data_IF_417170435257
#
_entry.id   IF_417170435257
#
_cell.length_a   1.000
_cell.length_b   1.000
_cell.length_c   1.000
_cell.angle_alpha   90.00
_cell.angle_beta   90.00
_cell.angle_gamma   90.00
#
_symmetry.space_group_name_H-M   'P 1'
#
loop_
_entity.id
_entity.type
_entity.pdbx_description
1 polymer ?
#
# COMPACT_ATOMS: atom_id res chain seq x y z
N UNK A 1 -43.54 34.47 -24.17
CA UNK A 1 -43.37 33.23 -24.12
C UNK A 1 -41.82 32.64 -24.07
N UNK A 2 -41.33 32.66 -22.67
CA UNK A 2 -40.29 32.36 -23.04
C UNK A 2 -40.39 31.29 -21.34
N UNK A 3 -40.21 30.26 -20.85
CA UNK A 3 -40.37 29.43 -20.28
C UNK A 3 -40.74 27.96 -20.05
N UNK A 4 -39.43 27.05 -20.63
CA UNK A 4 -39.46 25.57 -20.78
C UNK A 4 -38.41 24.79 -21.30
N UNK A 5 -36.96 25.64 -20.79
CA UNK A 5 -35.82 25.36 -21.47
C UNK A 5 -34.98 24.98 -19.38
N UNK A 6 -35.30 25.79 -18.61
CA UNK A 6 -34.55 25.68 -17.61
C UNK A 6 -34.77 24.26 -16.96
N UNK A 7 -35.59 23.51 -16.93
CA UNK A 7 -36.21 22.05 -16.37
C UNK A 7 -35.26 21.29 -16.52
N UNK A 8 -34.73 20.84 -18.28
CA UNK A 8 -34.16 19.87 -18.36
C UNK A 8 -33.16 19.55 -17.91
N UNK A 9 -32.17 20.97 -17.85
CA UNK A 9 -30.52 21.41 -17.50
C UNK A 9 -30.44 20.72 -15.97
N UNK A 10 -31.51 21.45 -14.98
CA UNK A 10 -31.92 20.39 -14.00
C UNK A 10 -31.50 19.02 -13.21
N UNK A 11 -32.90 18.62 -13.99
CA UNK A 11 -32.64 17.04 -14.09
C UNK A 11 -31.31 16.68 -14.15
N UNK A 12 -30.50 16.90 -15.62
CA UNK A 12 -29.62 16.17 -15.93
C UNK A 12 -28.38 16.36 -14.57
N UNK A 13 -27.99 17.50 -14.32
CA UNK A 13 -27.70 17.87 -13.42
C UNK A 13 -27.45 16.98 -12.36
N UNK A 14 -28.79 16.62 -11.71
CA UNK A 14 -29.81 15.60 -10.58
C UNK A 14 -29.01 14.38 -10.83
N UNK A 15 -28.98 14.00 -11.95
CA UNK A 15 -28.85 12.36 -12.14
C UNK A 15 -27.28 12.45 -12.54
N UNK A 16 -26.45 13.14 -13.27
CA UNK A 16 -24.47 13.44 -13.44
C UNK A 16 -24.20 12.70 -11.93
N UNK A 17 -24.59 14.20 -11.07
CA UNK A 17 -24.45 14.37 -9.51
C UNK A 17 -24.36 12.95 -8.73
N UNK A 18 -25.86 12.33 -9.14
CA UNK A 18 -25.72 10.64 -8.46
C UNK A 18 -25.13 9.41 -9.27
N UNK A 19 -24.67 10.14 -10.28
CA UNK A 19 -23.75 9.05 -11.10
C UNK A 19 -22.54 8.85 -10.91
N UNK A 20 -22.53 10.20 -10.71
CA UNK A 20 -20.49 10.90 -9.77
C UNK A 20 -20.50 9.82 -8.40
N UNK A 21 -20.96 10.36 -7.89
CA UNK A 21 -21.67 10.09 -6.29
C UNK A 21 -21.80 8.45 -6.21
N UNK A 22 -21.98 7.45 -7.10
CA UNK A 22 -21.96 6.53 -7.10
C UNK A 22 -20.52 5.96 -7.69
N UNK A 23 -20.26 6.20 -8.16
CA UNK A 23 -18.56 6.10 -8.41
C UNK A 23 -17.67 6.64 -7.49
N UNK A 24 -17.86 6.76 -6.06
CA UNK A 24 -17.04 6.45 -4.89
C UNK A 24 -16.05 5.29 -5.59
N UNK A 25 -15.39 5.23 -5.94
CA UNK A 25 -14.24 4.05 -5.86
C UNK A 25 -13.83 3.90 -4.56
N UNK A 26 -14.63 2.64 -4.07
CA UNK A 26 -13.91 2.44 -2.60
C UNK A 26 -12.56 2.03 -2.72
N UNK A 27 -11.46 3.10 -2.41
CA UNK A 27 -9.87 2.93 -2.67
C UNK A 27 -9.77 2.11 -1.10
N UNK A 28 -9.81 0.58 -1.56
CA UNK A 28 -8.90 0.00 0.01
C UNK A 28 -8.21 0.90 0.59
N UNK A 29 -8.58 0.50 2.16
CA UNK A 29 -8.03 1.51 2.82
C UNK A 29 -6.93 0.31 3.96
N UNK A 30 -5.98 1.22 4.31
CA UNK A 30 -4.70 -0.39 5.02
C UNK A 30 -5.16 0.64 6.53
N UNK A 31 -4.79 -0.73 7.50
CA UNK A 31 -4.95 -0.36 8.89
C UNK A 31 -3.83 -0.92 9.84
N UNK A 32 -2.96 -0.49 10.27
CA UNK A 32 -1.78 -1.08 10.67
C UNK A 32 -1.79 -1.02 12.32
N UNK A 33 -1.15 -1.99 13.34
CA UNK A 33 -1.06 -1.50 14.22
C UNK A 33 0.15 -0.11 14.69
N UNK A 34 0.27 0.25 15.21
CA UNK A 34 1.28 1.34 15.77
C UNK A 34 3.00 0.57 15.64
N UNK A 35 2.58 -0.23 16.54
CA UNK A 35 3.79 -1.46 17.25
C UNK A 35 4.12 -1.73 16.35
N UNK A 36 3.82 -2.20 14.96
CA UNK A 36 4.00 -3.21 14.02
C UNK A 36 4.42 -1.97 12.90
N UNK A 37 4.05 -0.91 12.74
CA UNK A 37 4.45 0.55 12.06
C UNK A 37 5.44 0.72 12.19
N UNK A 38 5.94 0.77 13.62
CA UNK A 38 7.29 1.59 14.15
C UNK A 38 7.90 0.47 13.82
N UNK A 39 8.18 -1.48 14.50
CA UNK A 39 8.80 -2.05 14.06
C UNK A 39 9.71 -2.45 12.80
N UNK A 40 8.89 -1.46 11.66
CA UNK A 40 9.27 -2.09 10.30
C UNK A 40 10.06 -1.10 10.29
N UNK A 41 9.96 0.41 10.65
CA UNK A 41 10.55 1.07 10.50
C UNK A 41 12.24 1.14 11.34
N UNK A 42 12.06 1.01 12.02
CA UNK A 42 13.18 0.29 12.96
C UNK A 42 14.12 -1.05 12.60
N UNK A 43 13.70 -1.65 11.71
CA UNK A 43 14.00 -2.71 10.74
C UNK A 43 14.65 -2.30 9.75
N UNK A 44 13.86 -1.59 8.63
CA UNK A 44 14.54 -0.76 7.81
C UNK A 44 15.64 0.52 8.15
N UNK A 45 15.85 0.77 9.32
CA UNK A 45 16.84 1.25 10.02
C UNK A 45 17.90 0.81 10.80
N UNK A 46 17.57 -0.42 11.04
CA UNK A 46 19.19 -1.03 11.44
C UNK A 46 19.86 -1.87 10.18
N UNK A 47 18.98 -1.89 9.07
CA UNK A 47 19.75 -2.92 7.67
C UNK A 47 20.32 -1.67 7.11
N UNK A 48 19.92 -0.53 7.00
CA UNK A 48 20.53 0.97 6.34
C UNK A 48 22.38 0.61 6.14
N UNK A 49 22.76 1.08 5.21
CA UNK A 49 22.21 1.56 3.87
C UNK A 49 21.77 0.49 2.91
N UNK A 50 21.34 -0.62 3.34
CA UNK A 50 20.61 -1.61 2.41
C UNK A 50 19.64 -1.64 2.26
N UNK A 51 18.81 -2.38 1.16
CA UNK A 51 17.15 -2.29 1.38
C UNK A 51 16.86 -3.28 1.63
N UNK A 52 15.68 -3.21 2.58
CA UNK A 52 14.64 -3.98 3.52
C UNK A 52 14.32 -4.65 2.78
N UNK A 53 13.44 -5.96 3.14
CA UNK A 53 12.45 -6.70 2.94
C UNK A 53 11.73 -7.60 3.91
N UNK A 54 10.01 -7.45 3.89
CA UNK A 54 9.40 -7.71 4.85
C UNK A 54 7.88 -8.38 4.59
N UNK A 55 7.11 -9.54 4.75
CA UNK A 55 6.02 -9.42 4.38
C UNK A 55 5.27 -9.49 5.36
N UNK A 56 4.08 -8.55 4.85
CA UNK A 56 2.73 -8.07 5.64
C UNK A 56 1.76 -9.17 5.51
N UNK A 57 1.87 -9.25 6.99
CA UNK A 57 0.18 -10.36 7.35
C UNK A 57 -0.73 -9.88 8.44
N UNK A 58 -1.83 -10.12 7.79
CA UNK A 58 -2.91 -9.46 8.62
C UNK A 58 -4.30 -10.38 7.86
N UNK A 59 -5.65 -9.73 7.67
CA UNK A 59 -6.57 -9.89 7.05
C UNK A 59 -7.10 -8.74 5.87
N UNK A 60 -7.96 -9.30 4.89
CA UNK A 60 -8.79 -8.44 4.27
C UNK A 60 -9.74 -8.48 4.83
N UNK A 61 -10.78 -7.10 4.76
CA UNK A 61 -12.70 -7.00 5.15
C UNK A 61 -12.65 -6.11 4.03
N UNK A 62 -14.47 -5.82 3.39
CA UNK A 62 -14.83 -5.58 2.64
C UNK A 62 -14.35 -4.17 1.80
N UNK A 63 -14.02 -3.09 2.79
CA UNK A 63 -13.56 -2.09 2.53
C UNK A 63 -12.06 -1.34 2.75
N UNK A 64 -11.16 -2.71 3.38
CA UNK A 64 -10.13 -2.39 4.08
C UNK A 64 -8.82 -3.22 4.33
N UNK A 65 -8.05 -3.31 4.22
CA UNK A 65 -7.00 -4.46 4.82
C UNK A 65 -6.52 -4.13 6.48
N UNK A 66 -6.08 -4.76 7.04
CA UNK A 66 -5.85 -4.96 8.72
C UNK A 66 -4.15 -5.47 8.66
N UNK A 67 -3.01 -5.06 8.58
CA UNK A 67 -1.59 -5.69 8.80
C UNK A 67 -1.75 -5.52 10.72
N UNK A 68 -1.39 -7.06 11.24
CA UNK A 68 -1.36 -7.34 12.69
C UNK A 68 -0.15 -7.94 12.78
N UNK A 69 0.76 -8.46 11.93
CA UNK A 69 1.89 -8.88 11.77
C UNK A 69 2.98 -8.67 10.91
N UNK A 70 4.45 -9.07 10.68
CA UNK A 70 5.57 -8.98 9.46
C UNK A 70 6.53 -10.23 10.21
N UNK A 71 6.67 -10.64 8.76
CA UNK A 71 7.09 -11.97 8.41
C UNK A 71 8.21 -11.73 7.70
N UNK A 72 9.83 -12.15 8.18
CA UNK A 72 11.22 -12.14 7.53
C UNK A 72 10.69 -13.10 6.38
N UNK A 73 10.95 -12.87 4.94
CA UNK A 73 10.71 -13.80 4.60
C UNK A 73 12.00 -14.77 4.27
N UNK A 74 11.61 -15.94 4.14
CA UNK A 74 12.88 -17.20 3.74
C UNK A 74 13.82 -16.58 3.00
N UNK A 75 15.13 -16.89 3.22
CA UNK A 75 16.60 -16.17 2.87
C UNK A 75 16.09 -15.04 2.01
N UNK A 76 15.88 -13.93 2.53
CA UNK A 76 15.86 -12.82 2.62
C UNK A 76 17.22 -12.27 2.34
N UNK A 77 17.61 -11.63 1.35
CA UNK A 77 18.82 -11.19 0.76
C UNK A 77 18.53 -9.39 0.54
N UNK A 78 19.27 -8.69 1.34
CA UNK A 78 19.35 -7.61 1.81
C UNK A 78 20.58 -6.97 1.03
N UNK A 79 20.71 -6.05 0.00
CA UNK A 79 21.78 -5.58 -1.20
C UNK A 79 21.81 -3.95 -1.17
N UNK A 80 22.85 -3.22 -1.80
CA UNK A 80 22.69 -1.77 -2.20
C UNK A 80 21.49 -1.40 -3.15
N UNK A 81 20.80 -0.93 -2.75
CA UNK A 81 19.48 -0.69 -3.67
C UNK A 81 18.69 -2.04 -4.38
N UNK A 82 18.76 -3.18 -3.75
CA UNK A 82 17.85 -4.07 -3.85
C UNK A 82 17.49 -4.98 -2.89
N UNK A 83 16.35 -5.86 -2.65
CA UNK A 83 16.37 -6.68 -1.94
C UNK A 83 15.19 -7.70 -2.71
N UNK A 84 15.21 -9.09 -2.59
CA UNK A 84 14.75 -10.49 -2.63
C UNK A 84 15.05 -11.57 -2.10
N UNK A 85 13.65 -12.57 -2.30
CA UNK A 85 13.66 -13.67 -1.59
C UNK A 85 13.16 -14.52 -2.52
N UNK A 86 13.08 -15.94 -2.54
CA UNK A 86 12.81 -17.25 -3.30
C UNK A 86 11.29 -17.46 -2.80
N UNK A 87 10.35 -16.61 -3.51
CA UNK A 87 8.35 -16.44 -3.33
C UNK A 87 8.34 -18.16 -3.39
N UNK A 88 8.73 -19.20 -4.29
CA UNK A 88 8.52 -20.40 -4.23
C UNK A 88 8.92 -21.63 -2.80
N UNK A 89 9.93 -20.47 -1.90
CA UNK A 89 10.12 -21.34 -0.29
C UNK A 89 9.08 -20.60 0.56
N UNK A 90 7.75 -19.62 0.10
CA UNK A 90 6.68 -19.37 1.07
C UNK A 90 5.91 -20.51 0.95
N UNK A 91 5.68 -20.98 2.10
CA UNK A 91 4.47 -21.43 2.20
C UNK A 91 3.28 -21.04 1.80
N UNK A 92 2.22 -21.98 2.04
CA UNK A 92 0.76 -21.34 1.72
C UNK A 92 0.57 -20.60 2.69
N UNK A 93 0.16 -19.34 2.51
CA UNK A 93 0.04 -18.41 3.54
C UNK A 93 -0.92 -17.47 3.17
N UNK A 94 -2.14 -17.47 3.10
CA UNK A 94 -3.34 -16.85 3.05
C UNK A 94 -3.57 -15.63 3.79
N UNK A 95 -2.96 -15.14 4.47
CA UNK A 95 -3.01 -14.20 5.85
C UNK A 95 -1.80 -13.10 5.29
N UNK A 96 -0.83 -13.45 4.30
CA UNK A 96 0.12 -12.80 3.61
C UNK A 96 -0.63 -11.22 3.05
N UNK A 97 -0.82 -10.53 3.67
CA UNK A 97 -1.46 -9.53 2.84
C UNK A 97 -0.82 -8.60 1.45
N UNK A 98 0.12 -8.83 1.80
CA UNK A 98 1.50 -7.68 1.21
C UNK A 98 2.86 -8.15 1.42
N UNK A 99 3.78 -6.73 1.15
CA UNK A 99 5.54 -7.11 1.24
C UNK A 99 5.44 -5.58 1.68
N UNK A 100 6.86 -5.31 2.95
CA UNK A 100 7.04 -4.03 2.77
C UNK A 100 8.99 -4.13 2.66
N UNK A 101 9.30 -3.31 1.94
CA UNK A 101 10.79 -2.64 1.60
C UNK A 101 10.98 -1.57 2.23
N UNK A 102 11.98 -0.95 2.00
CA UNK A 102 12.88 0.07 2.17
C UNK A 102 13.37 0.41 1.05
N UNK A 103 13.46 1.86 0.46
CA UNK A 103 14.00 2.77 -0.46
C UNK A 103 15.58 3.59 0.44
N UNK A 104 16.07 2.68 0.74
CA UNK A 104 18.11 4.03 1.13
C UNK A 104 18.25 5.16 0.22
N UNK A 105 17.74 5.14 -0.86
CA UNK A 105 18.27 6.69 -1.73
C UNK A 105 16.79 7.58 -1.38
N UNK A 106 16.21 7.56 -0.95
CA UNK A 106 15.28 8.64 -0.63
C UNK A 106 14.17 8.55 -1.20
N UNK A 107 13.81 8.02 -2.30
CA UNK A 107 12.72 7.73 -3.01
C UNK A 107 11.40 6.90 -2.17
N UNK A 108 10.19 7.41 -2.36
CA UNK A 108 9.29 7.14 -1.87
C UNK A 108 7.78 6.57 -2.64
N UNK A 109 8.66 6.42 -4.11
CA UNK A 109 7.44 5.77 -5.26
C UNK A 109 7.26 4.39 -5.84
N UNK A 110 7.41 3.29 -5.74
CA UNK A 110 7.84 2.30 -6.46
C UNK A 110 8.82 2.13 -7.48
N UNK A 111 9.36 1.59 -7.48
CA UNK A 111 10.28 1.79 -9.39
C UNK A 111 9.67 -0.01 -9.73
N UNK A 112 9.77 0.58 -11.36
CA UNK A 112 9.16 -0.83 -12.06
C UNK A 112 9.84 -2.22 -11.62
N UNK A 113 10.54 -2.53 -11.40
CA UNK A 113 11.07 -3.74 -10.52
C UNK A 113 10.01 -3.80 -9.41
N UNK A 114 9.95 -2.68 -9.00
CA UNK A 114 8.92 -3.25 -7.09
C UNK A 114 7.20 -3.64 -8.44
N UNK A 115 6.83 -3.47 -8.57
CA UNK A 115 5.64 -3.45 -9.73
C UNK A 115 5.52 -5.04 -10.60
N UNK A 116 6.91 -5.22 -10.72
CA UNK A 116 7.04 -6.82 -11.25
C UNK A 116 7.10 -7.82 -10.59
N UNK A 117 8.05 -7.61 -9.45
CA UNK A 117 8.05 -8.30 -7.86
C UNK A 117 6.57 -8.16 -6.97
N UNK A 118 5.72 -7.55 -7.10
CA UNK A 118 5.08 -6.97 -5.93
C UNK A 118 3.94 -8.77 -5.53
N UNK A 119 4.44 -8.48 -4.51
CA UNK A 119 3.41 -9.67 -3.49
C UNK A 119 2.22 -9.33 -2.47
N UNK A 120 1.13 -10.04 -2.86
CA UNK A 120 0.22 -9.47 -2.09
C UNK A 120 -1.25 -8.66 -2.79
N UNK A 121 -1.47 -8.14 -1.98
CA UNK A 121 -2.68 -6.63 -2.11
C UNK A 121 -1.88 -5.37 -2.14
N UNK A 122 -1.15 -4.89 -1.10
CA UNK A 122 -0.31 -4.00 -1.05
C UNK A 122 1.01 -3.84 -0.98
N UNK A 123 1.68 -2.52 -1.17
CA UNK A 123 3.06 -2.69 -0.90
C UNK A 123 3.64 -1.77 0.19
N UNK A 124 4.34 -1.70 1.04
CA UNK A 124 4.82 -0.72 2.20
C UNK A 124 6.09 0.02 1.17
N UNK A 125 6.63 0.82 1.34
CA UNK A 125 7.69 1.30 1.18
C UNK A 125 7.97 2.23 1.96
N UNK A 126 9.06 2.42 2.16
CA UNK A 126 9.63 3.58 3.97
C UNK A 126 11.17 3.77 2.95
N UNK A 127 11.30 4.88 3.47
CA UNK A 127 12.72 5.37 3.19
C UNK A 127 13.09 6.39 4.15
N UNK A 128 14.74 7.02 4.41
CA UNK A 128 15.61 7.29 5.10
C UNK A 128 14.45 8.98 5.55
N UNK A 129 14.07 9.10 7.03
CA UNK A 129 14.87 9.15 7.60
C UNK A 129 14.27 7.83 9.07
N UNK A 130 13.30 7.14 7.88
CA UNK A 130 12.48 5.45 8.45
C UNK A 130 11.37 6.43 9.54
N UNK A 131 10.49 7.58 9.68
CA UNK A 131 9.21 7.72 10.18
C UNK A 131 8.31 7.33 9.51
N UNK A 132 7.10 7.83 10.26
CA UNK A 132 5.39 7.51 9.95
C UNK A 132 5.34 8.96 8.53
N UNK A 133 6.22 10.07 8.44
CA UNK A 133 6.08 10.67 7.19
C UNK A 133 6.94 10.32 6.05
N UNK A 134 7.79 8.93 6.31
CA UNK A 134 8.68 8.85 5.27
C UNK A 134 8.61 7.42 4.76
N UNK A 135 6.88 7.14 4.64
CA UNK A 135 6.28 5.37 4.21
C UNK A 135 5.34 5.76 3.14
N UNK A 136 4.82 5.11 2.30
CA UNK A 136 3.92 4.97 1.87
C UNK A 136 2.95 3.81 1.43
N UNK A 137 2.11 3.32 1.48
CA UNK A 137 1.30 2.13 0.67
C UNK A 137 0.88 2.45 -0.78
N UNK A 138 0.83 0.76 -1.48
CA UNK A 138 0.48 1.23 -2.73
C UNK A 138 0.21 0.11 -3.39
N UNK A 139 -0.69 0.24 -4.42
CA UNK A 139 -1.61 -0.95 -4.63
C UNK A 139 -0.78 -1.63 -5.87
N UNK A 140 -0.85 -2.80 -6.50
CA UNK A 140 -0.63 -3.65 -7.58
C UNK A 140 -0.18 -2.73 -8.97
N UNK A 141 -1.41 -1.67 -9.02
CA UNK A 141 -0.85 -1.07 -10.07
C UNK A 141 0.65 0.46 -9.73
N UNK A 142 0.56 0.65 -8.32
CA UNK A 142 1.33 1.79 -8.20
C UNK A 142 0.59 3.19 -7.92
N UNK A 143 -0.70 3.24 -7.59
CA UNK A 143 -1.67 4.23 -6.86
C UNK A 143 -1.26 4.34 -5.15
N UNK A 144 -0.93 5.21 -4.48
CA UNK A 144 -0.94 5.32 -3.41
C UNK A 144 -1.93 4.79 -3.09
N UNK A 145 -2.02 4.47 -1.68
CA UNK A 145 -3.06 3.58 -0.85
C UNK A 145 -2.93 4.68 0.58
N UNK A 146 -4.39 5.19 1.17
CA UNK A 146 -4.56 5.12 2.21
C UNK A 146 -3.91 4.71 3.35
N UNK A 147 -3.54 5.00 4.66
CA UNK A 147 -3.38 4.23 5.91
C UNK A 147 -3.69 4.86 7.55
N UNK A 148 -4.04 4.02 7.99
CA UNK A 148 -4.19 4.66 9.59
C UNK A 148 -3.63 4.16 10.65
N UNK A 149 -2.57 4.77 11.58
CA UNK A 149 -2.54 3.84 12.41
C UNK A 149 -3.71 3.30 13.74
N UNK A 150 -3.45 1.75 13.78
CA UNK A 150 -4.92 1.55 14.81
C UNK A 150 -3.87 0.72 16.13
#
# INVERSE_FOLDING_TARGET
MYGKKASKWLYLRKHLIRIYSAYEVFQVKVYIKEEICQGILDFFKHIHPKEGILLLRGRKFKDGIIIEEVVIPPKALHGEGFSSFPIYMLPVDFSIVGLAHSHPSGALNPSPQDLNNFYGKIMMIACPPYTYKTLAFFSKKGEKIEYSLV
#
